data_IF_356428556287
#
_entry.id   IF_356428556287
#
_cell.length_a   1.000
_cell.length_b   1.000
_cell.length_c   1.000
_cell.angle_alpha   90.00
_cell.angle_beta   90.00
_cell.angle_gamma   90.00
#
_symmetry.space_group_name_H-M   'P 1'
#
loop_
_entity.id
_entity.type
_entity.pdbx_description
1 polymer ?
#
# COMPACT_ATOMS: atom_id res chain seq x y z
N UNK A 1 -19.41 13.13 3.44
CA UNK A 1 -18.68 11.81 3.34
C UNK A 1 -18.72 10.76 2.05
N UNK A 2 -17.87 10.49 2.11
CA UNK A 2 -17.84 9.35 1.19
C UNK A 2 -17.70 7.50 1.63
N UNK A 3 -17.93 6.95 0.64
CA UNK A 3 -18.07 5.49 1.25
C UNK A 3 -16.81 4.67 0.16
N UNK A 4 -16.26 3.66 0.45
CA UNK A 4 -15.55 3.32 -0.50
C UNK A 4 -15.54 1.93 -0.50
N UNK A 5 -15.26 0.93 -1.37
CA UNK A 5 -15.32 -0.69 -1.23
C UNK A 5 -14.52 -0.99 -1.94
N UNK A 6 -14.24 -2.24 -1.42
CA UNK A 6 -13.06 -3.24 -1.81
C UNK A 6 -13.55 -4.54 -1.85
N UNK A 7 -13.19 -5.39 -2.88
CA UNK A 7 -14.00 -6.87 -2.93
C UNK A 7 -12.41 -7.74 -2.74
N UNK A 8 -12.05 -8.55 -1.77
CA UNK A 8 -10.95 -9.86 -1.81
C UNK A 8 -11.25 -10.87 -2.05
N UNK A 9 -10.87 -11.45 -2.81
CA UNK A 9 -10.94 -13.62 -3.16
C UNK A 9 -9.45 -14.13 -3.10
N UNK A 10 -9.60 -14.64 -2.11
CA UNK A 10 -8.09 -15.64 -2.73
C UNK A 10 -8.41 -16.96 -4.36
N UNK A 11 -7.42 -16.27 -4.79
CA UNK A 11 -7.74 -16.94 -6.42
C UNK A 11 -6.63 -18.47 -6.34
N UNK A 12 -5.21 -18.25 -5.84
CA UNK A 12 -4.74 -19.64 -5.99
C UNK A 12 -3.61 -19.40 -4.71
N UNK A 13 -3.35 -20.11 -3.63
CA UNK A 13 -2.47 -19.88 -2.59
C UNK A 13 -2.87 -18.82 -2.12
N UNK A 14 -1.88 -17.71 -1.57
CA UNK A 14 -2.06 -16.82 -1.12
C UNK A 14 -1.99 -15.33 -2.17
N UNK A 15 -1.96 -15.77 -3.64
CA UNK A 15 -2.70 -14.98 -4.32
C UNK A 15 -4.26 -14.26 -4.39
N UNK A 16 -4.08 -13.11 -3.65
CA UNK A 16 -5.49 -11.78 -3.85
C UNK A 16 -5.96 -11.57 -5.15
N UNK A 17 -7.48 -11.45 -5.48
CA UNK A 17 -7.94 -11.06 -6.15
C UNK A 17 -8.48 -10.01 -6.16
N UNK A 18 -8.23 -8.38 -6.06
CA UNK A 18 -9.17 -7.12 -5.57
C UNK A 18 -9.83 -6.30 -6.20
N UNK A 19 -11.27 -6.31 -5.68
CA UNK A 19 -11.83 -5.45 -7.01
C UNK A 19 -12.20 -3.92 -5.98
N UNK A 20 -12.16 -3.03 -6.77
CA UNK A 20 -13.13 -1.63 -6.38
C UNK A 20 -13.55 -1.03 -7.82
N UNK A 21 -14.84 -0.91 -7.88
CA UNK A 21 -15.61 -0.13 -8.40
C UNK A 21 -14.99 -1.14 -10.24
N UNK A 22 -14.44 -0.13 -11.00
CA UNK A 22 -14.42 -1.37 -12.63
C UNK A 22 -12.67 -1.57 -12.78
N UNK A 23 -12.17 -1.36 -11.12
CA UNK A 23 -10.33 -1.47 -11.25
C UNK A 23 -9.83 -2.98 -10.35
N UNK A 24 -9.52 -3.82 -10.86
CA UNK A 24 -8.77 -4.93 -10.71
C UNK A 24 -7.30 -4.80 -10.31
N UNK A 25 -6.80 -5.54 -9.26
CA UNK A 25 -5.34 -5.71 -8.73
C UNK A 25 -5.33 -7.11 -8.49
N UNK A 26 -4.35 -7.37 -8.29
CA UNK A 26 -3.42 -8.65 -7.51
C UNK A 26 -2.71 -8.13 -6.56
N UNK A 27 -2.70 -9.15 -5.41
CA UNK A 27 -1.62 -9.49 -4.51
C UNK A 27 -1.19 -11.02 -4.04
N UNK A 28 -0.25 -10.45 -3.72
CA UNK A 28 0.32 -12.11 -3.41
C UNK A 28 1.65 -12.11 -2.22
N UNK A 29 2.15 -13.04 -2.08
CA UNK A 29 3.11 -13.40 -1.12
C UNK A 29 4.40 -13.84 -2.09
N UNK A 30 5.77 -13.87 -1.49
CA UNK A 30 6.85 -13.78 -2.22
C UNK A 30 6.97 -16.08 -2.25
N UNK A 31 7.41 -16.32 -2.92
CA UNK A 31 7.51 -17.90 -2.70
C UNK A 31 7.70 -18.47 -1.57
N UNK A 32 8.93 -18.19 -1.08
CA UNK A 32 9.08 -18.36 0.20
C UNK A 32 8.40 -18.77 1.73
N UNK A 33 7.37 -17.38 1.32
CA UNK A 33 6.10 -16.99 1.76
C UNK A 33 5.12 -18.05 1.71
N UNK A 34 4.97 -18.62 1.14
CA UNK A 34 3.80 -19.65 1.00
C UNK A 34 3.18 -19.00 -0.66
N UNK A 35 3.42 -17.83 -1.62
CA UNK A 35 2.55 -17.26 -2.75
C UNK A 35 3.68 -17.69 -4.15
N UNK A 36 2.96 -16.89 -4.91
CA UNK A 36 3.37 -17.40 -5.98
C UNK A 36 4.08 -15.74 -6.73
N UNK A 37 4.50 -15.14 -5.84
CA UNK A 37 5.17 -14.27 -6.43
C UNK A 37 5.14 -13.25 -7.86
N UNK A 38 3.41 -13.42 -8.24
CA UNK A 38 2.42 -12.45 -9.23
C UNK A 38 3.36 -11.13 -8.84
N UNK A 39 2.28 -11.03 -7.61
CA UNK A 39 2.87 -9.57 -7.35
C UNK A 39 2.89 -8.86 -6.07
N UNK A 40 2.75 -7.44 -5.50
CA UNK A 40 3.54 -7.41 -4.21
C UNK A 40 2.23 -7.71 -3.18
N UNK A 41 3.31 -7.94 -2.01
CA UNK A 41 2.23 -8.25 -0.96
C UNK A 41 1.39 -6.94 -0.08
N UNK A 42 0.33 -7.40 0.32
CA UNK A 42 -0.24 -6.43 1.11
C UNK A 42 -0.30 -5.29 1.82
N UNK A 43 1.25 -5.59 2.73
CA UNK A 43 1.71 -4.69 3.33
C UNK A 43 2.58 -3.68 2.15
N UNK A 44 3.16 -3.93 0.79
CA UNK A 44 3.73 -3.76 0.07
C UNK A 44 2.53 -2.55 -0.83
N UNK A 45 1.69 -2.95 -0.80
CA UNK A 45 0.60 -2.42 -1.22
C UNK A 45 -0.08 -1.11 -0.57
N UNK A 46 -0.15 -1.84 0.76
CA UNK A 46 -0.70 -0.57 1.67
C UNK A 46 0.55 0.72 1.86
N UNK A 47 1.61 0.11 1.82
CA UNK A 47 2.58 1.74 1.81
C UNK A 47 2.49 2.04 0.52
N UNK A 48 2.38 1.32 -0.71
CA UNK A 48 2.01 1.97 -1.86
C UNK A 48 0.82 2.95 -1.53
N UNK A 49 -0.44 2.70 -1.57
CA UNK A 49 -1.54 3.28 -1.17
C UNK A 49 -1.12 4.72 -0.47
N UNK A 50 -0.69 4.89 0.50
CA UNK A 50 -0.04 5.47 1.57
C UNK A 50 0.44 6.49 0.79
N UNK A 51 1.81 6.16 -0.15
CA UNK A 51 2.61 7.00 -0.94
C UNK A 51 2.08 7.50 -1.87
N UNK A 52 1.07 7.38 -2.58
CA UNK A 52 0.41 7.03 -3.24
C UNK A 52 -0.68 8.38 -3.00
N UNK A 53 -1.06 8.71 -1.97
CA UNK A 53 -2.00 9.75 -1.59
C UNK A 53 -0.89 11.05 -0.87
N UNK A 54 0.07 10.66 -0.84
CA UNK A 54 0.96 11.76 -0.56
C UNK A 54 1.44 12.22 -1.70
N UNK A 55 1.57 11.43 -2.58
CA UNK A 55 2.41 12.18 -4.07
C UNK A 55 1.07 13.02 -4.48
N UNK A 56 -0.31 12.22 -4.45
CA UNK A 56 -1.28 13.15 -5.66
C UNK A 56 -1.23 14.68 -4.55
N UNK A 57 -1.44 14.54 -3.18
CA UNK A 57 -1.63 16.20 -2.47
C UNK A 57 -0.01 16.83 -2.84
N UNK A 58 0.71 16.43 -3.17
CA UNK A 58 1.62 17.08 -3.41
C UNK A 58 1.88 17.59 -4.93
N UNK A 59 1.04 17.21 -5.82
CA UNK A 59 1.05 17.54 -7.03
C UNK A 59 0.25 18.48 -6.83
N UNK A 60 -1.68 18.34 -5.98
CA UNK A 60 -2.15 19.25 -5.82
C UNK A 60 -1.75 20.56 -5.23
N UNK A 61 -0.97 20.55 -4.51
CA UNK A 61 -0.42 22.08 -4.22
C UNK A 61 0.06 22.57 -4.71
N UNK A 62 1.27 22.03 -5.41
CA UNK A 62 1.89 22.51 -6.31
C UNK A 62 1.34 23.02 -7.37
N UNK A 63 0.28 22.36 -7.78
CA UNK A 63 -0.93 23.42 -9.02
C UNK A 63 -1.62 24.76 -8.47
N UNK A 64 -1.89 24.27 -7.07
CA UNK A 64 -2.64 25.66 -6.55
C UNK A 64 -1.44 26.54 -5.91
N UNK A 65 -0.40 26.34 -5.72
CA UNK A 65 0.40 27.54 -5.73
C UNK A 65 1.04 27.78 -6.34
N UNK A 66 1.45 27.65 -7.87
CA UNK A 66 2.06 27.66 -9.02
C UNK A 66 3.34 27.88 -8.91
N UNK A 67 3.37 26.13 -8.57
CA UNK A 67 4.70 25.63 -8.30
C UNK A 67 5.22 24.72 -9.22
N UNK A 68 6.63 25.26 -10.08
CA UNK A 68 6.79 24.56 -11.24
C UNK A 68 7.38 23.14 -10.37
N UNK A 69 6.04 21.93 -10.28
CA UNK A 69 7.10 21.25 -9.43
C UNK A 69 7.53 20.43 -11.35
N UNK A 70 8.68 20.07 -11.44
CA UNK A 70 9.38 18.87 -12.59
C UNK A 70 8.78 17.39 -12.23
N UNK A 71 9.19 16.66 -10.81
CA UNK A 71 9.16 15.57 -10.60
C UNK A 71 9.13 15.42 -9.28
N UNK A 72 8.76 14.06 -8.33
CA UNK A 72 8.43 14.25 -6.92
C UNK A 72 8.80 12.36 -6.84
N UNK A 73 9.50 12.12 -5.71
CA UNK A 73 9.56 10.81 -5.50
C UNK A 73 9.30 10.51 -3.94
N UNK A 74 8.19 9.49 -3.84
CA UNK A 74 7.62 9.10 -2.15
C UNK A 74 8.67 7.68 -2.03
N UNK A 75 9.53 7.34 -1.29
CA UNK A 75 10.07 6.14 -1.09
C UNK A 75 9.70 5.89 0.66
N UNK A 76 8.32 4.63 0.45
CA UNK A 76 7.94 4.45 1.58
C UNK A 76 8.52 3.10 1.97
N UNK A 77 9.07 3.23 3.47
CA UNK A 77 9.22 2.01 4.06
C UNK A 77 8.32 1.79 5.55
N UNK A 78 8.27 0.87 5.66
CA UNK A 78 7.48 0.60 6.86
C UNK A 78 8.04 -0.90 7.44
N UNK A 79 8.28 -1.21 8.87
CA UNK A 79 8.68 -2.06 10.06
C UNK A 79 7.46 -2.48 10.53
N UNK A 80 7.31 -3.97 10.17
CA UNK A 80 5.81 -4.75 10.70
C UNK A 80 6.63 -5.63 11.80
N UNK A 81 5.91 -5.31 13.38
CA UNK A 81 5.99 -6.58 13.91
C UNK A 81 4.92 -6.97 14.77
N UNK A 82 4.71 -8.01 15.39
CA UNK A 82 3.81 -8.49 15.72
C UNK A 82 3.31 -7.65 17.65
N UNK A 83 2.21 -7.51 17.72
CA UNK A 83 1.87 -7.57 19.05
C UNK A 83 1.32 -8.78 20.31
N UNK A 84 1.11 -8.67 21.17
CA UNK A 84 0.86 -10.05 21.66
C UNK A 84 -0.42 -10.48 21.37
N UNK A 85 -0.80 -12.15 21.09
CA UNK A 85 -1.72 -12.72 20.76
C UNK A 85 -2.76 -12.40 21.31
N UNK A 86 -3.99 -12.13 20.69
CA UNK A 86 -5.40 -11.53 20.99
C UNK A 86 -6.39 -12.81 20.53
N UNK A 87 -7.07 -13.50 21.35
CA UNK A 87 -8.21 -14.42 20.88
C UNK A 87 -7.50 -15.38 19.86
N UNK A 88 -6.29 -16.04 20.11
CA UNK A 88 -5.65 -16.96 19.29
C UNK A 88 -5.70 -15.99 17.86
N UNK A 89 -5.45 -15.17 17.49
CA UNK A 89 -4.75 -14.34 16.27
C UNK A 89 -3.82 -13.37 17.43
N UNK A 90 -2.76 -13.47 16.02
CA UNK A 90 -1.32 -12.32 16.15
C UNK A 90 -1.70 -11.54 15.22
N UNK A 91 -1.88 -10.16 15.76
CA UNK A 91 -1.87 -9.08 14.95
C UNK A 91 -0.65 -8.63 14.81
N UNK A 92 -0.41 -8.24 13.05
CA UNK A 92 0.59 -8.08 12.98
C UNK A 92 0.25 -6.17 12.62
N UNK A 93 1.18 -5.20 12.76
CA UNK A 93 1.13 -3.85 13.01
C UNK A 93 2.36 -3.19 12.58
N UNK A 94 2.30 -2.01 11.94
CA UNK A 94 3.38 -1.11 11.46
C UNK A 94 3.86 -0.89 12.73
N UNK A 95 5.10 -1.00 13.15
CA UNK A 95 5.57 -0.28 14.38
C UNK A 95 5.79 1.37 13.95
N UNK A 96 6.83 1.05 12.81
CA UNK A 96 7.20 2.89 12.02
C UNK A 96 6.83 2.43 10.58
N UNK A 97 6.53 3.89 10.13
CA UNK A 97 6.63 4.14 8.71
C UNK A 97 7.49 5.72 8.28
N UNK A 98 8.43 4.97 7.59
CA UNK A 98 9.25 6.24 6.98
C UNK A 98 8.97 7.22 5.69
N UNK A 99 8.85 8.22 5.47
CA UNK A 99 8.82 8.47 4.06
C UNK A 99 10.04 9.55 3.27
N UNK A 100 10.31 9.26 2.63
CA UNK A 100 11.51 10.45 1.78
C UNK A 100 11.39 10.41 0.69
N UNK A 101 11.50 11.51 0.46
CA UNK A 101 10.75 12.71 -0.61
C UNK A 101 11.85 13.23 -1.27
N UNK A 102 11.95 13.16 -2.28
CA UNK A 102 13.12 13.62 -3.50
C UNK A 102 12.33 14.33 -4.42
N UNK A 103 12.38 15.81 -4.61
CA UNK A 103 12.00 16.50 -4.98
C UNK A 103 12.64 17.41 -6.34
N UNK A 104 12.75 17.13 -7.32
CA UNK A 104 13.09 17.72 -8.61
C UNK A 104 12.74 19.00 -9.02
#
# INVERSE_FOLDING_TARGET
>A
MSTFRAKVRREEKFRMKCESGNHTMLLDEPLKAGGTDLAMNPVEALLSALGACKCINAWIFADQFGINLKDIVFEMEGDIGALEKVDNCLPLIFKSIHTKITVF
#
